data_IF_120186846903
#
_entry.id   IF_120186846903
#
_cell.length_a   1.000
_cell.length_b   1.000
_cell.length_c   1.000
_cell.angle_alpha   90.00
_cell.angle_beta   90.00
_cell.angle_gamma   90.00
#
_symmetry.space_group_name_H-M   'P 1'
#
loop_
_entity.id
_entity.type
_entity.pdbx_description
1 polymer ?
#
# COMPACT_ATOMS: atom_id res chain seq x y z
N UNK A 1 -6.41 -1.46 25.04
CA UNK A 1 -5.39 -1.66 25.31
C UNK A 1 -4.26 -1.84 24.07
N UNK A 2 -3.12 -0.76 24.00
CA UNK A 2 -2.09 -1.40 22.65
C UNK A 2 -1.44 -2.40 23.31
N UNK A 3 -1.33 -3.83 22.80
CA UNK A 3 -0.70 -4.45 22.16
C UNK A 3 0.73 -4.12 21.65
N UNK A 4 1.87 -4.47 22.60
CA UNK A 4 3.57 -4.47 22.11
C UNK A 4 3.85 -5.80 21.52
N UNK A 5 4.26 -5.98 20.56
CA UNK A 5 4.32 -7.20 20.05
C UNK A 5 5.49 -7.28 19.29
N UNK A 6 6.64 -5.98 19.21
CA UNK A 6 7.40 -5.69 18.65
C UNK A 6 8.48 -7.07 18.50
N UNK A 7 8.88 -7.66 17.36
CA UNK A 7 9.87 -8.53 17.04
C UNK A 7 9.35 -10.23 17.40
N UNK A 8 7.70 -9.69 17.83
CA UNK A 8 7.05 -11.24 18.35
C UNK A 8 7.09 -12.11 16.68
N UNK A 9 6.85 -13.39 17.31
CA UNK A 9 6.51 -14.17 15.94
C UNK A 9 5.28 -15.25 16.40
N UNK A 10 4.81 -15.27 14.85
CA UNK A 10 3.67 -15.12 15.51
C UNK A 10 3.08 -15.95 13.54
N UNK A 11 4.26 -16.67 13.02
CA UNK A 11 4.37 -17.61 12.05
C UNK A 11 3.43 -19.04 12.17
N UNK A 12 2.70 -19.07 11.32
CA UNK A 12 1.72 -20.47 11.18
C UNK A 12 0.34 -20.24 12.20
N UNK A 13 0.26 -19.28 13.18
CA UNK A 13 -0.49 -19.21 14.07
C UNK A 13 -1.81 -19.09 13.48
N UNK A 14 -2.78 -19.48 14.00
CA UNK A 14 -4.23 -19.11 13.83
C UNK A 14 -4.91 -18.02 14.78
N UNK A 15 -4.86 -16.72 14.08
CA UNK A 15 -5.34 -15.59 14.50
C UNK A 15 -6.02 -14.77 13.76
N UNK A 16 -7.13 -15.44 13.58
CA UNK A 16 -8.48 -15.47 12.62
C UNK A 16 -9.51 -14.58 14.19
N UNK A 17 -9.94 -13.63 13.35
CA UNK A 17 -10.95 -12.61 13.83
C UNK A 17 -10.01 -11.81 15.19
N UNK A 18 -8.68 -12.06 15.16
CA UNK A 18 -7.92 -11.01 16.03
C UNK A 18 -8.08 -9.14 15.95
N UNK A 19 -8.22 -8.52 16.87
CA UNK A 19 -7.90 -7.21 17.21
C UNK A 19 -6.72 -7.05 17.34
N UNK A 20 -6.00 -6.51 16.44
CA UNK A 20 -4.33 -5.71 16.16
C UNK A 20 -4.64 -4.15 16.38
N UNK A 21 -5.77 -3.76 16.27
CA UNK A 21 -6.12 -2.33 16.36
C UNK A 21 -5.29 -1.36 17.26
N UNK A 22 -3.88 -0.44 16.48
CA UNK A 22 -3.60 0.21 17.39
C UNK A 22 -2.37 0.04 17.78
N UNK A 23 -1.80 -1.64 17.76
CA UNK A 23 -0.62 -2.15 18.33
C UNK A 23 0.73 -1.86 17.67
N UNK A 24 1.89 -2.25 18.47
CA UNK A 24 3.07 -1.79 17.69
C UNK A 24 3.57 -3.53 17.72
N UNK A 25 3.54 -3.53 16.07
CA UNK A 25 3.73 -4.42 15.29
C UNK A 25 5.18 -5.10 14.31
N UNK A 26 6.46 -4.10 14.92
CA UNK A 26 7.74 -3.70 14.07
C UNK A 26 8.64 -4.94 14.40
N UNK A 27 8.87 -5.31 12.89
CA UNK A 27 9.47 -6.66 12.98
C UNK A 27 8.91 -7.72 13.65
N UNK A 28 7.66 -7.90 13.60
CA UNK A 28 6.82 -8.93 13.47
C UNK A 28 6.53 -9.80 12.63
N UNK A 29 6.85 -11.31 12.88
CA UNK A 29 6.42 -12.12 11.71
C UNK A 29 4.86 -13.18 11.70
N UNK A 30 4.50 -12.73 10.74
CA UNK A 30 3.31 -13.22 10.84
C UNK A 30 3.29 -15.04 9.06
N UNK A 31 4.30 -15.24 8.90
CA UNK A 31 4.37 -16.22 7.89
C UNK A 31 3.59 -17.35 8.03
N UNK A 32 3.09 -17.82 6.37
CA UNK A 32 1.93 -18.85 6.82
C UNK A 32 0.73 -18.36 8.20
N UNK A 33 0.47 -17.50 8.72
CA UNK A 33 -0.46 -17.20 9.36
C UNK A 33 -2.01 -17.17 8.81
N UNK A 34 -2.91 -17.64 9.56
CA UNK A 34 -4.28 -17.28 9.10
C UNK A 34 -4.51 -16.10 10.08
N UNK A 35 -4.61 -15.11 9.57
CA UNK A 35 -5.10 -13.93 9.83
C UNK A 35 -6.99 -13.36 9.17
N UNK A 36 -7.15 -14.48 8.77
CA UNK A 36 -8.99 -13.76 8.26
C UNK A 36 -9.82 -13.43 9.18
N UNK A 37 -10.03 -12.22 8.97
CA UNK A 37 -10.82 -11.36 9.53
C UNK A 37 -10.06 -10.21 10.71
N UNK A 38 -8.39 -10.58 10.53
CA UNK A 38 -8.12 -10.07 11.33
C UNK A 38 -7.79 -8.08 11.19
N UNK A 39 -8.22 -7.39 12.26
CA UNK A 39 -8.07 -6.23 12.28
C UNK A 39 -6.71 -5.46 12.55
N UNK A 40 -5.85 -4.85 11.89
CA UNK A 40 -4.29 -4.13 11.91
C UNK A 40 -5.28 -2.22 12.11
N UNK A 41 -6.00 -2.09 12.07
CA UNK A 41 -6.30 -0.14 12.31
C UNK A 41 -5.29 0.36 12.84
N UNK A 42 -4.80 1.06 12.41
CA UNK A 42 -3.80 2.35 13.19
C UNK A 42 -2.67 1.37 13.64
N UNK A 43 -2.13 0.51 13.84
CA UNK A 43 -0.94 -0.41 14.18
C UNK A 43 -0.17 0.53 13.28
N UNK A 44 1.61 0.01 14.17
CA UNK A 44 2.37 0.25 13.83
C UNK A 44 3.38 -0.85 13.05
N UNK A 45 3.71 -0.95 11.93
CA UNK A 45 4.19 -1.81 11.17
C UNK A 45 5.48 -1.28 10.44
N UNK A 46 6.53 -2.30 10.36
CA UNK A 46 8.26 -1.27 10.25
C UNK A 46 8.56 -2.26 8.31
N UNK A 47 9.19 -1.90 7.99
CA UNK A 47 9.77 -2.36 6.51
C UNK A 47 9.87 -4.23 6.49
N UNK A 48 10.50 -4.58 8.36
CA UNK A 48 10.80 -5.94 8.59
C UNK A 48 9.66 -6.91 8.64
N UNK A 49 8.36 -6.32 9.03
CA UNK A 49 6.96 -6.91 9.28
C UNK A 49 6.32 -7.88 8.07
N UNK A 50 6.44 -9.45 8.27
CA UNK A 50 6.07 -10.59 7.39
C UNK A 50 5.07 -10.61 7.00
N UNK A 51 4.57 -10.85 6.50
CA UNK A 51 3.10 -11.59 6.06
C UNK A 51 3.42 -12.53 5.09
N UNK A 52 4.44 -12.77 4.77
CA UNK A 52 4.34 -13.93 3.62
C UNK A 52 3.86 -15.12 3.74
N UNK A 53 2.64 -15.68 2.76
CA UNK A 53 1.71 -16.65 2.79
C UNK A 53 1.14 -16.71 3.97
N UNK A 54 1.04 -15.40 4.67
CA UNK A 54 -0.67 -15.31 5.52
C UNK A 54 -1.56 -15.43 4.66
N UNK A 55 -2.66 -15.63 5.42
CA UNK A 55 -4.30 -16.22 4.53
C UNK A 55 -4.88 -15.09 5.37
N UNK A 56 -5.96 -14.70 4.63
CA UNK A 56 -6.98 -13.47 4.91
C UNK A 56 -6.69 -12.15 5.18
N UNK A 57 -4.75 -12.12 4.90
CA UNK A 57 -4.74 -10.37 4.52
C UNK A 57 -5.28 -10.39 2.92
N UNK A 58 -6.13 -10.67 2.99
CA UNK A 58 -6.96 -10.14 1.73
C UNK A 58 -6.36 -8.68 1.27
N UNK A 59 -5.49 -8.29 0.51
CA UNK A 59 -5.05 -6.69 0.01
C UNK A 59 -6.24 -5.94 0.14
N UNK A 60 -6.54 -5.01 0.96
CA UNK A 60 -7.97 -4.51 0.23
C UNK A 60 -7.87 -4.05 -0.68
N UNK A 61 -9.13 -3.91 -1.74
CA UNK A 61 -9.05 -3.34 -3.33
C UNK A 61 -8.09 -1.87 -3.47
N UNK A 62 -8.12 -1.60 -2.30
CA UNK A 62 -7.32 -0.14 -2.11
C UNK A 62 -6.14 -0.18 -0.90
N UNK A 63 -5.47 -1.13 -1.36
CA UNK A 63 -4.32 -0.89 -0.55
C UNK A 63 -3.12 -0.08 -1.06
N UNK A 64 -3.03 1.21 -0.83
CA UNK A 64 -2.06 2.12 -1.74
C UNK A 64 -3.25 3.03 -2.62
N UNK A 65 -4.31 3.58 -2.18
CA UNK A 65 -4.58 4.50 -3.14
C UNK A 65 -3.65 6.02 -2.71
N UNK A 66 -3.28 6.06 -4.12
CA UNK A 66 -2.47 7.90 -3.64
C UNK A 66 -2.48 8.41 -5.22
N UNK A 67 -3.16 10.02 -4.96
CA UNK A 67 -3.64 10.50 -5.61
C UNK A 67 -2.82 11.68 -6.55
N UNK A 68 -2.04 11.54 -7.70
CA UNK A 68 -1.29 12.67 -8.20
C UNK A 68 -1.95 14.00 -8.99
N UNK A 69 -1.65 14.85 -8.55
CA UNK A 69 -1.95 16.41 -9.00
C UNK A 69 -1.66 16.90 -9.39
N UNK A 70 -1.52 17.46 -10.83
CA UNK A 70 -0.18 17.65 -11.82
C UNK A 70 -1.51 19.28 -12.18
N UNK A 71 -0.63 20.53 -12.21
CA UNK A 71 -1.37 21.60 -12.78
C UNK A 71 0.21 22.28 -13.69
N UNK A 72 -0.25 22.64 -14.69
CA UNK A 72 0.85 22.86 -16.07
C UNK A 72 -0.32 24.75 -15.82
N UNK A 73 1.05 25.39 -15.34
CA UNK A 73 0.70 27.06 -15.89
C UNK A 73 0.64 27.24 -17.27
N UNK A 74 -0.76 27.91 -18.13
CA UNK A 74 -0.64 28.40 -19.75
C UNK A 74 -0.43 29.92 -19.63
N UNK A 75 -0.97 30.89 -18.60
CA UNK A 75 -0.30 31.82 -18.28
C UNK A 75 0.45 32.65 -19.33
N UNK A 76 0.09 33.83 -19.86
CA UNK A 76 1.29 34.60 -20.51
C UNK A 76 1.99 35.65 -19.44
N UNK A 77 3.27 35.68 -19.52
CA UNK A 77 4.04 36.66 -18.54
C UNK A 77 3.83 38.02 -18.69
N UNK A 78 2.62 38.12 -19.83
CA UNK A 78 2.57 39.67 -19.04
C UNK A 78 1.40 39.93 -18.38
N UNK A 79 1.39 40.60 -17.67
CA UNK A 79 1.40 41.56 -16.56
C UNK A 79 -0.43 41.65 -16.17
N UNK A 80 -0.75 41.38 -15.39
CA UNK A 80 -2.24 41.34 -15.04
C UNK A 80 -2.81 39.83 -15.51
N UNK A 81 -2.73 39.28 -16.26
CA UNK A 81 -3.59 37.78 -16.18
C UNK A 81 -3.15 37.26 -14.82
N UNK A 82 -4.21 36.74 -14.91
CA UNK A 82 -4.54 35.49 -13.69
C UNK A 82 -3.72 34.09 -14.11
N UNK A 83 -2.88 33.85 -13.38
CA UNK A 83 -2.20 32.43 -13.58
C UNK A 83 -3.32 31.21 -13.87
N UNK A 84 -3.47 31.08 -15.31
CA UNK A 84 -4.01 29.88 -15.49
C UNK A 84 -3.39 28.79 -15.75
N UNK A 85 -3.78 28.07 -14.77
CA UNK A 85 -3.74 26.59 -14.78
C UNK A 85 -4.62 25.90 -15.42
N UNK A 86 -4.08 24.79 -16.35
CA UNK A 86 -4.68 23.52 -16.90
C UNK A 86 -4.48 22.03 -16.06
N UNK A 87 -4.84 21.17 -15.72
CA UNK A 87 -4.25 20.15 -15.20
C UNK A 87 -5.84 19.01 -14.61
N UNK A 88 -5.12 17.63 -14.34
CA UNK A 88 -5.96 16.88 -13.55
C UNK A 88 -5.23 16.07 -12.43
N UNK A 89 -6.36 15.10 -12.02
CA UNK A 89 -5.62 14.65 -10.75
C UNK A 89 -5.92 12.91 -11.24
N UNK A 90 -4.99 11.77 -10.87
CA UNK A 90 -5.44 10.58 -11.11
C UNK A 90 -5.02 10.15 -10.28
N UNK A 91 -5.95 8.88 -10.04
CA UNK A 91 -6.03 8.18 -8.77
C UNK A 91 -4.75 6.49 -9.55
N UNK A 92 -3.98 6.74 -8.53
CA UNK A 92 -2.71 5.36 -8.83
C UNK A 92 -3.38 4.44 -7.52
N UNK A 93 -3.58 3.14 -8.16
CA UNK A 93 -4.01 1.85 -7.00
C UNK A 93 -2.81 0.97 -7.18
N UNK A 94 -2.69 0.16 -6.76
CA UNK A 94 -1.57 -1.21 -6.41
C UNK A 94 -1.96 -2.06 -7.87
N UNK A 95 -3.18 -2.08 -8.44
CA UNK A 95 -3.70 -2.72 -9.59
C UNK A 95 -2.92 -2.35 -10.69
N UNK A 96 -3.14 -0.84 -10.69
CA UNK A 96 -3.09 -0.02 -12.35
C UNK A 96 -1.56 -0.24 -12.38
N UNK A 97 -1.10 -0.12 -11.04
CA UNK A 97 1.15 0.10 -11.30
C UNK A 97 1.29 -1.48 -11.70
N UNK A 98 0.49 -2.47 -10.72
CA UNK A 98 0.83 -3.81 -11.69
C UNK A 98 0.88 -3.90 -13.26
N UNK A 99 -0.46 -3.27 -13.22
CA UNK A 99 -1.04 -3.47 -14.61
C UNK A 99 0.15 -2.80 -15.43
N UNK A 100 0.57 -1.82 -15.50
CA UNK A 100 1.47 -0.95 -16.00
C UNK A 100 2.71 -1.24 -15.83
N UNK A 101 3.41 -2.13 -14.68
CA UNK A 101 4.78 -2.98 -15.06
C UNK A 101 4.56 -4.46 -15.66
N UNK A 102 3.75 -4.89 -15.84
CA UNK A 102 3.36 -6.02 -16.62
C UNK A 102 3.25 -5.75 -18.24
N UNK A 103 3.05 -4.23 -18.05
CA UNK A 103 2.64 -3.90 -20.13
C UNK A 103 3.88 -3.55 -20.33
N UNK A 104 5.11 -2.80 -19.32
CA UNK A 104 6.34 -2.76 -19.51
C UNK A 104 6.79 -3.51 -19.73
N UNK A 105 7.24 -4.81 -19.36
CA UNK A 105 8.02 -5.75 -19.09
C UNK A 105 7.67 -6.32 -20.64
N UNK A 106 5.95 -6.48 -21.27
CA UNK A 106 6.36 -7.30 -22.24
C UNK A 106 6.44 -6.18 -23.70
N UNK A 107 6.43 -4.93 -23.19
CA UNK A 107 7.02 -3.67 -24.34
C UNK A 107 8.64 -3.92 -24.39
N UNK A 108 9.20 -4.26 -23.00
CA UNK A 108 10.49 -4.37 -23.06
C UNK A 108 11.30 -6.18 -23.54
N UNK A 109 10.42 -7.05 -23.91
CA UNK A 109 10.94 -8.25 -24.26
C UNK A 109 11.91 -8.61 -22.31
N UNK A 110 11.24 -8.30 -21.41
CA UNK A 110 11.67 -8.75 -20.20
C UNK A 110 10.88 -10.01 -20.39
N UNK A 111 11.51 -11.39 -20.55
CA UNK A 111 10.90 -12.84 -20.07
C UNK A 111 11.17 -12.30 -18.70
N UNK A 112 10.02 -13.16 -17.77
CA UNK A 112 9.80 -13.19 -16.68
C UNK A 112 10.72 -14.51 -15.89
N UNK A 113 11.49 -13.95 -14.93
CA UNK A 113 13.02 -14.71 -14.08
C UNK A 113 12.51 -15.33 -13.00
#
# INVERSE_FOLDING_TARGET
>A
MQAVCIGANFSKACLKNCDFTKSLLDNAYFENANLSNAIFNGCHLSENTSFSGALGIETAKNDGEFTIQFMVNIGRLNEKAAATYIGGQSEITLKNVQSFIADLEQALNLEPG
#
